data_IF_876867416895
#
_entry.id   IF_876867416895
#
_cell.length_a   1.000
_cell.length_b   1.000
_cell.length_c   1.000
_cell.angle_alpha   90.00
_cell.angle_beta   90.00
_cell.angle_gamma   90.00
#
_symmetry.space_group_name_H-M   'P 1'
#
loop_
_entity.id
_entity.type
_entity.pdbx_description
1 polymer ?
#
# COMPACT_ATOMS: atom_id res chain seq x y z
N UNK A 1 -19.73 53.28 -31.43
CA UNK A 1 -19.20 51.37 -31.74
C UNK A 1 -19.73 50.92 -30.17
N UNK A 2 -20.77 50.59 -29.92
CA UNK A 2 -21.17 49.40 -29.28
C UNK A 2 -20.89 47.56 -29.43
N UNK A 3 -20.26 47.13 -29.08
CA UNK A 3 -20.21 45.95 -29.69
C UNK A 3 -20.28 45.25 -28.57
N UNK A 4 -20.96 43.84 -28.91
CA UNK A 4 -21.54 42.73 -27.81
C UNK A 4 -21.03 41.35 -28.09
N UNK A 5 -20.31 40.68 -27.17
CA UNK A 5 -19.98 39.42 -27.75
C UNK A 5 -20.86 38.69 -26.20
N UNK A 6 -21.73 37.85 -26.72
CA UNK A 6 -22.55 36.80 -26.45
C UNK A 6 -21.86 35.79 -26.59
N UNK A 7 -21.45 34.60 -24.97
CA UNK A 7 -20.74 32.73 -25.00
C UNK A 7 -21.76 32.31 -24.31
N UNK A 8 -22.00 31.37 -24.98
CA UNK A 8 -22.52 30.28 -24.32
C UNK A 8 -21.69 28.73 -24.28
N UNK A 9 -21.83 28.92 -22.66
CA UNK A 9 -20.68 27.37 -22.68
C UNK A 9 -21.39 26.30 -21.75
N UNK A 10 -21.50 24.83 -23.25
CA UNK A 10 -21.98 23.52 -22.50
C UNK A 10 -20.63 22.82 -22.04
N UNK A 11 -21.04 21.57 -22.22
CA UNK A 11 -19.71 20.52 -21.22
C UNK A 11 -19.23 19.99 -22.72
N UNK A 12 -19.51 20.25 -23.81
CA UNK A 12 -18.44 19.68 -25.43
C UNK A 12 -18.77 20.81 -25.86
N UNK A 13 -19.50 21.92 -26.16
CA UNK A 13 -19.60 22.93 -26.72
C UNK A 13 -19.92 24.68 -26.12
N UNK A 14 -18.74 25.38 -27.16
CA UNK A 14 -18.70 26.96 -26.74
C UNK A 14 -19.07 27.89 -28.01
N UNK A 15 -20.42 28.02 -27.54
CA UNK A 15 -20.81 28.63 -29.12
C UNK A 15 -20.90 30.19 -28.62
N UNK A 16 -20.77 31.04 -29.64
CA UNK A 16 -20.44 32.79 -29.44
C UNK A 16 -21.04 33.52 -30.81
N UNK A 17 -21.46 34.87 -30.07
CA UNK A 17 -22.02 35.38 -31.32
C UNK A 17 -21.49 37.27 -31.15
N UNK A 18 -20.72 37.98 -32.00
CA UNK A 18 -20.46 39.20 -32.29
C UNK A 18 -21.27 40.18 -32.85
N UNK A 19 -21.68 40.62 -32.00
CA UNK A 19 -23.22 42.13 -32.24
C UNK A 19 -22.30 43.30 -32.29
N UNK A 20 -22.92 44.10 -33.16
CA UNK A 20 -22.71 45.49 -33.38
C UNK A 20 -24.32 45.82 -33.12
N UNK A 21 -24.41 46.89 -31.90
CA UNK A 21 -25.92 47.00 -31.76
C UNK A 21 -26.38 48.58 -32.16
N UNK A 22 -25.25 48.84 -33.32
CA UNK A 22 -25.72 50.18 -33.52
C UNK A 22 -26.35 50.36 -35.31
N UNK A 23 -25.97 48.40 -35.83
CA UNK A 23 -26.04 48.95 -36.89
C UNK A 23 -27.56 47.83 -37.38
N UNK A 24 -28.32 47.86 -38.63
CA UNK A 24 -30.02 47.45 -38.90
C UNK A 24 -29.85 46.06 -38.75
N UNK A 25 -28.71 45.06 -39.18
CA UNK A 25 -27.88 43.82 -39.06
C UNK A 25 -26.96 43.90 -37.97
N UNK A 26 -27.65 43.37 -36.31
CA UNK A 26 -26.93 43.66 -35.42
C UNK A 26 -25.82 42.26 -35.32
N UNK A 27 -25.53 41.33 -35.82
CA UNK A 27 -24.97 40.44 -36.33
C UNK A 27 -23.98 40.32 -37.08
N UNK A 28 -22.68 40.49 -36.37
CA UNK A 28 -21.28 41.11 -37.15
C UNK A 28 -20.56 39.11 -37.68
N UNK A 29 -20.63 38.29 -36.66
CA UNK A 29 -20.48 36.70 -36.76
C UNK A 29 -20.64 36.05 -35.77
N UNK A 30 -21.25 34.51 -36.14
CA UNK A 30 -21.10 33.68 -34.87
C UNK A 30 -20.43 32.16 -35.01
N UNK A 31 -20.50 31.74 -34.10
CA UNK A 31 -19.87 30.41 -34.34
C UNK A 31 -19.97 29.28 -32.96
N UNK A 32 -19.73 28.29 -33.62
CA UNK A 32 -19.56 26.84 -32.40
C UNK A 32 -18.54 26.32 -32.47
N UNK A 33 -17.92 26.32 -31.02
CA UNK A 33 -16.56 25.02 -31.62
C UNK A 33 -17.12 23.80 -30.52
N UNK A 34 -17.04 23.17 -31.20
CA UNK A 34 -17.61 21.65 -30.88
C UNK A 34 -16.28 21.14 -30.26
N UNK A 35 -15.63 20.33 -29.01
CA UNK A 35 -14.94 19.31 -28.51
C UNK A 35 -15.16 18.41 -27.39
N UNK A 36 -13.97 17.59 -27.82
CA UNK A 36 -14.54 16.60 -26.87
C UNK A 36 -14.43 16.91 -25.22
N UNK A 37 -15.50 15.96 -24.28
CA UNK A 37 -15.12 16.10 -23.23
C UNK A 37 -14.23 15.91 -22.44
N UNK A 38 -13.51 16.18 -21.25
CA UNK A 38 -12.59 16.13 -20.46
C UNK A 38 -12.96 14.57 -19.71
N UNK A 39 -14.00 13.76 -20.11
CA UNK A 39 -14.46 12.96 -19.14
C UNK A 39 -14.54 12.28 -19.80
N UNK A 40 -14.60 10.50 -18.77
CA UNK A 40 -14.50 9.08 -19.47
C UNK A 40 -16.32 9.05 -18.95
N UNK A 41 -16.69 7.84 -19.87
CA UNK A 41 -17.95 7.65 -19.34
C UNK A 41 -19.08 8.85 -19.10
N UNK A 42 -18.94 9.92 -20.14
CA UNK A 42 -20.14 10.91 -20.03
C UNK A 42 -21.55 10.28 -19.72
N UNK A 43 -22.17 10.98 -18.58
CA UNK A 43 -23.38 10.73 -18.34
C UNK A 43 -23.96 8.86 -17.41
N UNK A 44 -23.16 8.63 -16.89
CA UNK A 44 -22.41 7.26 -16.36
C UNK A 44 -23.00 7.62 -14.48
N UNK A 45 -22.95 8.43 -14.24
CA UNK A 45 -23.02 9.17 -12.61
C UNK A 45 -21.99 9.13 -12.31
N UNK A 46 -22.31 7.81 -11.55
CA UNK A 46 -20.92 7.92 -10.45
C UNK A 46 -19.62 7.11 -11.11
N UNK A 47 -19.92 6.39 -12.42
CA UNK A 47 -18.87 5.80 -12.80
C UNK A 47 -18.07 6.87 -14.02
N UNK A 48 -18.63 8.29 -13.98
CA UNK A 48 -18.09 9.38 -14.85
C UNK A 48 -16.79 9.69 -13.98
N UNK A 49 -15.47 9.64 -14.98
CA UNK A 49 -14.37 10.06 -13.90
C UNK A 49 -13.16 11.16 -15.20
N UNK A 50 -13.03 11.87 -14.59
CA UNK A 50 -12.43 12.99 -15.00
C UNK A 50 -10.59 11.91 -15.90
N UNK A 51 -10.16 12.45 -17.11
CA UNK A 51 -9.13 11.72 -17.67
C UNK A 51 -8.01 12.13 -16.78
N UNK A 52 -8.01 13.48 -16.13
CA UNK A 52 -7.02 13.76 -14.96
C UNK A 52 -6.83 12.95 -13.72
N UNK A 53 -8.07 12.72 -13.19
CA UNK A 53 -8.13 11.51 -12.11
C UNK A 53 -7.86 10.41 -12.40
N UNK A 54 -8.14 9.34 -13.54
CA UNK A 54 -7.33 8.37 -14.56
C UNK A 54 -6.00 8.50 -14.01
N UNK A 55 -5.43 9.37 -15.21
CA UNK A 55 -4.26 9.96 -15.11
C UNK A 55 -3.32 9.70 -13.46
N UNK A 56 -3.83 10.21 -12.55
CA UNK A 56 -3.57 10.05 -11.19
C UNK A 56 -3.32 9.19 -10.61
N UNK A 57 -4.71 8.82 -10.90
CA UNK A 57 -4.43 6.83 -10.30
C UNK A 57 -3.78 6.24 -11.03
N UNK A 58 -3.39 5.86 -12.02
CA UNK A 58 -2.27 5.13 -12.66
C UNK A 58 -1.21 5.76 -11.91
N UNK A 59 -0.63 6.69 -12.13
CA UNK A 59 0.36 7.15 -11.44
C UNK A 59 0.71 7.17 -10.17
N UNK A 60 -0.72 6.71 -8.96
CA UNK A 60 -0.13 6.20 -8.12
C UNK A 60 0.06 5.10 -7.51
N UNK A 61 -0.60 4.16 -8.64
CA UNK A 61 -0.45 2.65 -8.72
C UNK A 61 0.99 2.22 -8.98
N UNK A 62 2.13 3.29 -10.02
CA UNK A 62 3.01 3.22 -10.45
C UNK A 62 4.14 3.16 -9.12
N UNK A 63 4.26 4.67 -9.01
CA UNK A 63 4.53 5.09 -7.20
C UNK A 63 4.32 4.14 -6.42
N UNK A 64 3.53 3.47 -5.61
CA UNK A 64 3.07 2.52 -4.64
C UNK A 64 3.81 1.55 -5.21
N UNK A 65 3.95 0.67 -6.20
CA UNK A 65 4.59 -0.61 -6.69
C UNK A 65 6.03 -0.15 -6.83
N UNK A 66 6.78 1.08 -7.39
CA UNK A 66 7.85 1.12 -7.16
C UNK A 66 8.19 1.08 -5.92
N UNK A 67 7.56 1.74 -5.22
CA UNK A 67 8.48 1.66 -3.74
C UNK A 67 7.94 1.01 -3.04
N UNK A 68 7.14 -0.42 -3.25
CA UNK A 68 7.01 -1.65 -2.51
C UNK A 68 8.24 -2.41 -2.76
N UNK A 69 8.73 -2.26 -4.36
CA UNK A 69 9.75 -3.28 -4.77
C UNK A 69 11.04 -2.26 -3.90
N UNK A 70 11.35 -1.57 -3.80
CA UNK A 70 12.62 -0.61 -3.74
C UNK A 70 12.71 -1.05 -1.52
N UNK A 71 11.39 -1.03 -1.26
CA UNK A 71 11.82 -1.09 0.11
C UNK A 71 12.16 -2.86 0.57
N UNK A 72 11.92 -3.97 -0.33
CA UNK A 72 11.83 -5.62 -0.54
C UNK A 72 13.22 -5.26 -0.82
N UNK A 73 13.88 -4.69 -1.62
CA UNK A 73 15.11 -4.47 -2.09
C UNK A 73 16.20 -4.02 -0.77
N UNK A 74 15.26 -3.05 -0.55
CA UNK A 74 16.48 -2.56 0.85
C UNK A 74 16.56 -3.24 1.98
N UNK A 75 15.43 -3.63 2.57
CA UNK A 75 15.22 -4.96 2.83
C UNK A 75 16.12 -6.23 2.83
N UNK A 76 15.83 -6.89 1.94
CA UNK A 76 16.54 -8.03 1.21
C UNK A 76 18.53 -7.81 1.73
N UNK A 77 18.47 -6.58 1.19
CA UNK A 77 20.51 -6.11 1.17
C UNK A 77 20.74 -6.39 3.15
N UNK A 78 19.89 -6.24 3.48
CA UNK A 78 19.92 -5.58 5.48
C UNK A 78 19.95 -7.89 6.12
N UNK A 79 18.76 -8.36 5.21
CA UNK A 79 18.66 -9.57 5.80
C UNK A 79 19.94 -10.48 5.08
N UNK A 80 21.01 -10.29 3.78
CA UNK A 80 21.84 -10.76 3.46
C UNK A 80 23.36 -9.88 4.39
N UNK A 81 23.35 -9.10 4.49
CA UNK A 81 24.14 -8.46 5.29
C UNK A 81 24.41 -9.25 6.81
N UNK A 82 23.31 -9.83 7.48
CA UNK A 82 23.22 -10.23 8.61
C UNK A 82 22.70 -12.00 8.57
N UNK A 83 23.03 -12.71 7.62
CA UNK A 83 23.53 -13.78 7.42
C UNK A 83 22.19 -14.32 7.12
N UNK A 84 21.16 -13.58 7.16
CA UNK A 84 19.31 -14.22 7.14
C UNK A 84 18.66 -14.30 6.05
N UNK A 85 19.47 -14.25 5.01
CA UNK A 85 19.42 -14.84 3.75
C UNK A 85 20.21 -15.64 2.77
N UNK A 86 19.77 -16.71 2.17
CA UNK A 86 20.67 -17.67 1.10
C UNK A 86 21.57 -17.14 0.46
N UNK A 87 21.12 -15.82 -0.39
CA UNK A 87 21.04 -14.94 -1.46
C UNK A 87 22.44 -14.83 -1.19
N UNK A 88 23.42 -14.39 -2.16
CA UNK A 88 24.86 -13.87 -2.00
C UNK A 88 24.42 -11.99 -2.47
N UNK A 89 25.73 -11.00 -2.01
CA UNK A 89 24.93 -10.06 -2.20
C UNK A 89 25.26 -9.53 -3.70
N UNK A 90 26.11 -10.05 -4.71
CA UNK A 90 26.37 -10.17 -6.02
C UNK A 90 25.18 -10.48 -6.88
N UNK A 91 24.19 -11.25 -6.19
CA UNK A 91 22.57 -11.38 -6.65
C UNK A 91 21.99 -10.48 -6.00
N UNK A 92 21.90 -9.96 -5.37
CA UNK A 92 20.98 -8.74 -5.13
C UNK A 92 21.74 -7.21 -5.95
N UNK A 93 22.91 -7.12 -6.18
CA UNK A 93 23.16 -6.11 -7.54
C UNK A 93 22.81 -6.54 -8.28
N UNK A 94 22.74 -7.63 -9.17
CA UNK A 94 21.84 -7.92 -9.89
C UNK A 94 20.70 -7.87 -10.57
N UNK A 95 19.94 -8.14 -9.45
CA UNK A 95 18.37 -8.10 -9.54
C UNK A 95 18.34 -6.61 -9.52
N UNK A 96 18.96 -5.89 -8.64
CA UNK A 96 18.71 -4.35 -8.15
C UNK A 96 19.06 -3.48 -9.47
N UNK A 97 19.86 -4.22 -10.27
CA UNK A 97 20.44 -3.71 -11.76
C UNK A 97 20.16 -3.63 -12.96
N UNK A 98 20.21 -5.15 -13.05
CA UNK A 98 19.68 -5.41 -13.96
C UNK A 98 18.41 -6.07 -14.41
N UNK A 99 17.48 -5.99 -12.95
CA UNK A 99 16.30 -6.73 -12.78
C UNK A 99 15.81 -8.19 -13.33
N UNK A 100 17.82 -8.78 -13.05
CA UNK A 100 17.19 -10.27 -12.83
C UNK A 100 17.34 -10.66 -12.00
N UNK A 101 16.40 -11.96 -11.71
CA UNK A 101 15.73 -12.92 -10.23
C UNK A 101 16.85 -13.56 -9.78
N UNK A 102 17.40 -13.38 -8.39
CA UNK A 102 18.46 -14.80 -8.24
C UNK A 102 17.95 -16.12 -8.29
N UNK A 103 18.68 -17.19 -8.95
CA UNK A 103 18.53 -18.32 -9.27
C UNK A 103 17.93 -18.98 -7.90
N UNK A 104 17.34 -20.23 -7.81
CA UNK A 104 16.85 -21.40 -7.20
C UNK A 104 16.97 -21.46 -5.74
N UNK A 105 17.93 -20.91 -5.49
CA UNK A 105 18.07 -21.08 -3.40
C UNK A 105 17.48 -19.88 -3.19
N UNK A 106 16.67 -18.58 -3.79
CA UNK A 106 16.61 -17.35 -3.20
C UNK A 106 14.58 -18.56 -3.40
N UNK A 107 14.35 -18.87 -4.88
CA UNK A 107 12.82 -19.51 -5.05
C UNK A 107 12.61 -20.18 -3.90
N UNK A 108 13.79 -21.16 -3.65
CA UNK A 108 13.06 -22.76 -2.59
C UNK A 108 13.29 -21.99 -1.02
N UNK A 109 14.18 -20.51 -1.08
CA UNK A 109 13.81 -20.08 0.32
C UNK A 109 12.49 -19.16 0.34
N UNK A 110 11.91 -18.74 -0.96
CA UNK A 110 11.12 -18.21 -1.09
C UNK A 110 9.72 -19.00 -0.64
N UNK A 111 9.66 -20.21 -0.76
CA UNK A 111 8.61 -21.82 -1.13
C UNK A 111 8.51 -21.69 0.21
N UNK A 112 9.74 -21.59 1.25
CA UNK A 112 9.21 -21.76 2.74
C UNK A 112 8.31 -20.96 2.94
N UNK A 113 7.23 -22.05 4.15
CA UNK A 113 5.91 -21.52 3.90
C UNK A 113 5.91 -20.35 5.43
N UNK A 114 5.93 -18.91 5.18
CA UNK A 114 6.23 -17.93 6.11
C UNK A 114 4.97 -18.03 7.73
N UNK A 115 3.75 -18.50 7.21
CA UNK A 115 3.15 -18.35 8.54
C UNK A 115 3.42 -20.23 9.20
N UNK A 116 3.90 -21.17 8.70
CA UNK A 116 4.78 -22.21 9.72
C UNK A 116 5.76 -21.56 10.42
N UNK A 117 6.25 -20.91 9.70
CA UNK A 117 7.77 -20.33 10.23
C UNK A 117 7.08 -19.24 11.55
N UNK A 118 6.08 -18.56 11.13
CA UNK A 118 5.67 -17.78 12.51
C UNK A 118 4.96 -17.98 13.87
N UNK A 119 4.38 -18.75 13.46
CA UNK A 119 3.93 -19.62 14.39
C UNK A 119 5.12 -20.36 15.52
N UNK A 120 5.95 -21.16 14.50
CA UNK A 120 7.18 -21.69 15.62
C UNK A 120 8.20 -20.97 15.93
N UNK A 121 8.44 -20.07 15.13
CA UNK A 121 9.23 -19.19 15.63
C UNK A 121 9.09 -18.22 17.06
N UNK A 122 7.69 -18.68 17.44
CA UNK A 122 7.64 -18.10 18.83
C UNK A 122 7.55 -19.25 20.54
N UNK A 123 8.11 -19.94 19.58
CA UNK A 123 8.51 -21.47 21.08
C UNK A 123 9.55 -22.04 20.38
N UNK A 124 9.89 -22.15 19.17
CA UNK A 124 11.02 -23.05 19.14
C UNK A 124 12.28 -22.14 18.29
N UNK A 125 13.79 -22.57 18.46
CA UNK A 125 14.81 -22.01 17.41
C UNK A 125 14.87 -21.97 16.04
N UNK A 126 14.13 -20.85 15.22
CA UNK A 126 14.12 -20.75 13.73
C UNK A 126 15.92 -20.48 13.42
N UNK A 127 16.11 -21.31 12.08
CA UNK A 127 17.56 -21.16 11.69
C UNK A 127 17.25 -19.40 11.19
N UNK A 128 18.37 -18.53 11.18
CA UNK A 128 18.09 -16.93 10.35
C UNK A 128 18.00 -16.85 9.44
N UNK A 129 17.84 -18.26 8.44
CA UNK A 129 17.15 -17.99 6.93
C UNK A 129 15.92 -18.43 6.65
N UNK A 130 15.47 -18.87 8.08
CA UNK A 130 13.78 -18.97 8.38
C UNK A 130 13.42 -17.48 9.02
N UNK A 131 13.70 -17.39 9.78
CA UNK A 131 14.09 -15.99 10.41
C UNK A 131 13.64 -14.98 9.21
N UNK A 132 15.05 -14.71 8.62
CA UNK A 132 15.00 -13.87 7.33
C UNK A 132 13.63 -14.15 6.38
N UNK A 133 13.09 -14.95 5.90
CA UNK A 133 12.00 -15.27 5.59
C UNK A 133 10.60 -14.55 5.98
N UNK A 134 10.39 -15.41 7.29
CA UNK A 134 9.12 -14.44 8.08
C UNK A 134 9.54 -12.81 7.96
N UNK A 135 10.49 -12.18 8.09
CA UNK A 135 10.75 -10.76 8.00
C UNK A 135 10.32 -10.25 6.46
N UNK A 136 10.83 -10.73 5.86
CA UNK A 136 10.59 -10.83 4.27
C UNK A 136 8.79 -10.33 4.24
N UNK A 137 8.48 -11.94 4.13
CA UNK A 137 6.88 -11.68 4.27
C UNK A 137 6.33 -10.45 5.31
N UNK A 138 6.51 -10.01 6.44
CA UNK A 138 6.17 -9.02 6.92
C UNK A 138 6.26 -7.80 6.09
N UNK A 139 7.34 -7.68 5.37
CA UNK A 139 7.38 -6.46 4.73
C UNK A 139 6.55 -6.56 3.38
N UNK A 140 6.16 -7.51 3.26
CA UNK A 140 5.57 -7.81 2.00
C UNK A 140 3.92 -8.02 2.05
N UNK A 141 3.47 -7.89 3.15
CA UNK A 141 2.20 -7.57 3.63
C UNK A 141 1.94 -7.03 5.43
N UNK A 142 2.65 -5.66 5.51
CA UNK A 142 2.40 -5.35 6.65
C UNK A 142 1.48 -4.24 7.06
N UNK A 143 0.73 -4.16 6.55
CA UNK A 143 -0.85 -3.71 6.62
C UNK A 143 -0.63 -2.20 6.66
N UNK A 144 -2.17 -1.57 6.59
CA UNK A 144 -1.98 -0.05 6.92
C UNK A 144 -2.51 0.42 8.19
N UNK A 145 -1.49 1.46 8.20
CA UNK A 145 -1.21 2.41 10.24
C UNK A 145 -2.59 2.85 9.86
N UNK A 146 -3.89 2.58 11.15
CA UNK A 146 -4.72 2.76 11.00
C UNK A 146 -4.98 4.21 11.23
N UNK A 147 -4.24 5.05 12.00
CA UNK A 147 -3.79 6.22 12.40
C UNK A 147 -3.65 7.41 11.23
N UNK A 148 -3.47 6.66 9.91
CA UNK A 148 -3.45 7.43 8.90
C UNK A 148 -4.55 7.59 7.73
N UNK A 149 -5.81 7.16 8.46
CA UNK A 149 -6.86 6.35 7.83
C UNK A 149 -7.49 8.18 7.96
N UNK A 150 -7.57 8.60 6.97
CA UNK A 150 -8.12 10.04 6.60
C UNK A 150 -9.86 9.96 5.89
N UNK A 151 -10.76 10.75 6.76
CA UNK A 151 -12.21 10.24 6.01
C UNK A 151 -13.23 9.41 6.58
N UNK A 152 -14.05 9.61 7.04
CA UNK A 152 -15.12 8.77 8.00
C UNK A 152 -15.13 7.39 7.20
N UNK A 153 -15.81 7.34 5.72
CA UNK A 153 -16.30 5.74 4.75
C UNK A 153 -14.72 5.77 4.68
N UNK A 154 -13.56 5.98 4.36
CA UNK A 154 -12.61 4.75 4.51
C UNK A 154 -12.02 4.29 5.49
N UNK A 155 -12.26 5.57 6.44
CA UNK A 155 -12.03 4.27 8.34
C UNK A 155 -13.08 3.54 8.18
N UNK A 156 -14.69 3.45 8.18
CA UNK A 156 -15.49 2.31 8.54
C UNK A 156 -15.58 1.46 7.31
N UNK A 157 -15.21 1.57 6.15
CA UNK A 157 -14.95 0.12 5.56
C UNK A 157 -13.61 -0.18 6.43
N UNK A 158 -12.41 0.13 6.48
CA UNK A 158 -11.58 -0.74 6.71
C UNK A 158 -11.78 -1.07 8.43
N UNK A 159 -12.60 -0.48 9.43
CA UNK A 159 -12.96 -0.87 10.62
C UNK A 159 -13.87 -2.54 10.78
N UNK A 160 -15.03 -1.97 9.64
CA UNK A 160 -15.99 -3.02 9.70
C UNK A 160 -16.14 -4.13 8.65
N UNK A 161 -15.33 -3.62 7.61
CA UNK A 161 -15.44 -4.75 6.42
C UNK A 161 -16.05 -4.05 5.16
N UNK A 162 -15.99 -4.77 4.09
CA UNK A 162 -16.58 -4.15 2.50
C UNK A 162 -17.20 -5.29 2.31
N UNK A 163 -18.65 -5.10 2.70
CA UNK A 163 -19.24 -6.50 1.78
C UNK A 163 -19.64 -6.44 0.55
N UNK A 164 -18.89 -6.02 -0.07
CA UNK A 164 -19.49 -6.15 -1.95
C UNK A 164 -17.98 -6.95 -1.96
N UNK A 165 -16.87 -7.00 -1.62
CA UNK A 165 -15.60 -7.81 -1.42
C UNK A 165 -15.29 -8.49 -0.66
N UNK A 166 -16.57 -8.68 0.26
CA UNK A 166 -16.76 -9.89 1.20
C UNK A 166 -15.20 -10.09 2.55
N UNK A 167 -14.82 -8.56 2.16
CA UNK A 167 -13.58 -8.38 3.02
C UNK A 167 -13.72 -8.00 4.15
N UNK A 168 -12.76 -8.98 5.51
CA UNK A 168 -13.21 -8.73 6.84
C UNK A 168 -12.21 -7.43 7.22
N UNK A 169 -13.54 -6.71 7.55
CA UNK A 169 -12.69 -5.63 8.96
C UNK A 169 -12.16 -6.03 9.94
N UNK A 170 -11.27 -4.57 10.15
CA UNK A 170 -10.08 -5.35 11.29
C UNK A 170 -10.82 -5.39 12.64
N UNK A 171 -12.20 -4.89 13.06
CA UNK A 171 -12.37 -5.29 13.97
C UNK A 171 -13.11 -6.75 14.32
N UNK A 172 -13.38 -7.27 13.51
CA UNK A 172 -13.78 -8.76 13.13
C UNK A 172 -12.73 -9.95 13.25
N UNK A 173 -11.44 -9.29 13.01
CA UNK A 173 -10.33 -10.12 12.96
C UNK A 173 -9.88 -9.96 14.20
N UNK A 174 -9.89 -8.31 15.35
CA UNK A 174 -9.70 -8.41 16.74
C UNK A 174 -10.46 -9.17 17.36
N UNK A 175 -11.44 -9.59 17.45
CA UNK A 175 -12.47 -9.88 18.03
C UNK A 175 -12.31 -11.75 17.89
N UNK A 176 -11.99 -11.86 16.40
CA UNK A 176 -11.49 -13.39 16.31
C UNK A 176 -9.89 -13.61 17.10
N UNK A 177 -9.37 -12.52 17.12
CA UNK A 177 -7.76 -13.19 17.63
C UNK A 177 -7.97 -12.98 19.23
N UNK A 178 -7.61 -14.24 19.56
CA UNK A 178 -7.15 -15.00 21.14
C UNK A 178 -6.29 -13.43 21.41
N UNK A 179 -6.60 -13.35 23.11
CA UNK A 179 -5.47 -12.33 23.63
C UNK A 179 -4.31 -12.39 23.28
N UNK A 180 -4.04 -13.49 23.51
CA UNK A 180 -2.43 -14.18 23.74
C UNK A 180 -1.86 -14.48 22.02
N UNK A 181 -2.78 -14.58 21.07
CA UNK A 181 -2.12 -14.70 19.82
C UNK A 181 -1.41 -13.77 19.26
N UNK A 182 -0.14 -14.10 18.22
CA UNK A 182 0.32 -13.16 17.56
C UNK A 182 -0.59 -13.09 16.18
N UNK A 183 -0.66 -11.98 15.82
CA UNK A 183 -1.22 -12.30 13.93
C UNK A 183 -0.96 -13.33 13.33
N UNK A 184 0.23 -13.43 13.11
CA UNK A 184 0.52 -14.99 12.64
C UNK A 184 0.05 -15.94 13.11
N UNK A 185 -0.03 -16.41 14.29
CA UNK A 185 -0.60 -17.85 14.73
C UNK A 185 -2.66 -17.77 14.40
N UNK A 186 -2.96 -16.73 14.45
CA UNK A 186 -4.34 -16.63 14.31
C UNK A 186 -4.51 -16.59 12.50
N UNK A 187 -3.52 -16.19 11.76
CA UNK A 187 -3.52 -16.23 10.41
C UNK A 187 -3.67 -17.46 9.88
N UNK A 188 -2.37 -18.00 10.77
CA UNK A 188 -1.76 -19.73 10.22
C UNK A 188 -3.01 -20.52 9.94
N UNK A 189 -4.38 -20.44 11.21
CA UNK A 189 -5.67 -21.27 11.21
C UNK A 189 -6.36 -21.09 10.06
N UNK A 190 -5.88 -20.31 9.00
CA UNK A 190 -6.80 -20.46 7.83
C UNK A 190 -5.77 -20.54 6.78
N UNK A 191 -4.73 -21.87 6.97
CA UNK A 191 -4.47 -22.29 5.86
C UNK A 191 -4.53 -23.23 5.39
N UNK A 192 -4.49 -23.74 4.49
CA UNK A 192 -5.27 -25.37 3.40
C UNK A 192 -3.88 -26.23 4.50
N UNK A 193 -4.49 -27.40 4.40
CA UNK A 193 -3.59 -28.36 4.60
C UNK A 193 -2.96 -28.70 3.90
N UNK A 194 -1.72 -29.38 3.96
CA UNK A 194 -0.73 -29.79 2.57
C UNK A 194 -1.21 -30.83 2.50
N UNK A 195 -0.85 -31.31 0.79
CA UNK A 195 -1.39 -32.74 0.14
C UNK A 195 -3.16 -32.88 0.52
N UNK A 196 -4.12 -31.56 0.79
CA UNK A 196 -5.35 -31.94 0.86
C UNK A 196 -5.97 -31.41 -0.53
N UNK A 197 -6.67 -31.79 -1.43
CA UNK A 197 -7.41 -30.91 -2.02
C UNK A 197 -8.18 -30.00 -1.78
N UNK A 198 -7.72 -29.14 -3.00
CA UNK A 198 -8.72 -27.75 -2.77
C UNK A 198 -9.94 -27.30 -2.30
N UNK A 199 -9.98 -27.40 -1.25
CA UNK A 199 -11.37 -26.94 -0.09
C UNK A 199 -11.43 -24.87 -0.20
N UNK A 200 -12.77 -24.83 -0.93
CA UNK A 200 -12.76 -23.68 -0.86
C UNK A 200 -13.19 -22.92 0.62
N UNK A 201 -12.26 -22.58 1.07
CA UNK A 201 -13.12 -21.80 2.47
C UNK A 201 -13.80 -20.49 2.46
N UNK A 202 -14.50 -20.28 3.31
CA UNK A 202 -15.36 -18.88 3.12
C UNK A 202 -14.23 -17.49 3.72
N UNK A 203 -13.41 -18.13 4.70
CA UNK A 203 -12.18 -17.48 5.21
C UNK A 203 -10.96 -17.06 4.64
N UNK A 204 -10.33 -16.54 4.08
CA UNK A 204 -9.53 -16.30 3.25
C UNK A 204 -7.94 -16.03 4.50
N UNK A 205 -6.68 -16.33 4.51
CA UNK A 205 -5.91 -16.11 5.07
C UNK A 205 -5.68 -13.93 4.87
N UNK A 206 -5.63 -13.74 3.32
CA UNK A 206 -5.20 -12.60 2.97
C UNK A 206 -6.40 -11.69 2.69
N UNK A 207 -8.00 -11.93 2.82
CA UNK A 207 -8.82 -11.35 2.27
C UNK A 207 -9.76 -10.59 3.84
N UNK A 208 -8.71 -9.79 4.33
CA UNK A 208 -9.13 -9.03 5.26
C UNK A 208 -7.92 -7.73 5.75
N UNK A 209 -9.16 -6.50 6.34
CA UNK A 209 -7.65 -5.22 6.73
C UNK A 209 -7.54 -5.74 7.79
N UNK A 210 -6.03 -4.99 8.06
CA UNK A 210 -4.97 -5.32 8.93
C UNK A 210 -4.52 -3.92 9.37
N UNK A 211 -4.38 -3.97 10.77
CA UNK A 211 -3.72 -2.85 11.13
C UNK A 211 -2.18 -3.01 11.17
N UNK A 212 -1.08 -2.10 10.88
CA UNK A 212 0.46 -2.17 10.78
C UNK A 212 0.84 -2.61 11.98
N UNK A 213 0.42 -1.80 13.32
CA UNK A 213 0.87 -2.29 14.80
C UNK A 213 0.47 -3.29 14.75
N UNK A 214 -0.37 -4.19 14.57
CA UNK A 214 -0.71 -6.28 14.53
C UNK A 214 0.72 -6.66 14.42
N UNK A 215 1.23 -6.01 12.84
CA UNK A 215 2.72 -6.76 12.40
C UNK A 215 3.53 -6.42 13.26
N UNK A 216 3.61 -4.95 13.70
CA UNK A 216 4.24 -4.31 14.33
C UNK A 216 5.01 -5.35 15.55
N UNK A 217 4.15 -5.48 16.57
CA UNK A 217 3.66 -6.35 18.00
C UNK A 217 4.31 -7.77 17.44
N UNK A 218 3.75 -8.02 16.48
CA UNK A 218 4.33 -9.66 16.49
C UNK A 218 5.63 -9.62 15.91
N UNK A 219 6.45 -8.81 15.38
CA UNK A 219 7.96 -8.66 14.63
C UNK A 219 8.46 -8.71 16.32
N UNK A 220 8.09 -7.80 17.21
CA UNK A 220 8.86 -7.67 18.00
C UNK A 220 8.68 -8.74 19.25
N UNK A 221 7.43 -9.22 19.09
CA UNK A 221 7.42 -10.60 19.94
C UNK A 221 8.57 -11.93 19.08
N UNK A 222 8.61 -12.22 18.21
CA UNK A 222 9.61 -13.31 17.16
C UNK A 222 10.43 -12.24 17.61
N UNK A 223 10.83 -11.45 17.39
CA UNK A 223 12.54 -11.09 17.57
C UNK A 223 12.75 -11.26 19.06
N UNK A 224 12.45 -11.06 19.92
CA UNK A 224 12.19 -11.62 21.32
C UNK A 224 12.58 -12.33 21.43
N UNK A 225 11.52 -13.74 21.15
CA UNK A 225 12.26 -14.88 21.51
C UNK A 225 12.67 -15.43 20.43
N UNK A 226 13.32 -14.94 19.29
CA UNK A 226 14.72 -15.69 18.72
C UNK A 226 16.13 -14.93 19.31
N UNK A 227 16.07 -13.84 19.71
CA UNK A 227 17.15 -13.23 20.22
C UNK A 227 17.47 -14.41 21.25
N UNK A 228 16.66 -15.09 21.73
CA UNK A 228 17.02 -15.57 23.43
C UNK A 228 18.19 -17.03 22.32
N UNK A 229 18.15 -17.22 21.46
CA UNK A 229 18.53 -18.81 20.54
C UNK A 229 19.55 -18.01 19.16
N UNK A 230 19.73 -16.60 19.30
CA UNK A 230 20.57 -16.37 18.24
C UNK A 230 21.09 -14.76 18.90
N UNK A 231 22.61 -14.51 19.34
CA UNK A 231 23.17 -13.55 19.77
C UNK A 231 23.90 -12.19 18.72
N UNK A 232 23.25 -12.90 17.86
CA UNK A 232 23.81 -11.83 16.70
C UNK A 232 22.47 -10.65 16.59
N UNK A 233 21.38 -11.14 17.00
CA UNK A 233 19.72 -10.26 16.95
C UNK A 233 20.44 -9.31 17.93
N UNK A 234 20.86 -8.10 17.90
CA UNK A 234 21.00 -7.17 18.93
C UNK A 234 20.27 -6.20 18.47
N UNK A 235 20.05 -5.21 19.71
CA UNK A 235 19.07 -3.96 19.14
C UNK A 235 19.17 -2.94 18.32
N UNK A 236 20.26 -2.50 17.95
CA UNK A 236 20.41 -1.83 16.78
C UNK A 236 20.13 -2.43 15.40
N UNK A 237 20.34 -3.87 15.40
CA UNK A 237 19.21 -4.14 14.30
C UNK A 237 18.06 -4.74 14.19
N UNK A 238 17.43 -4.77 15.58
CA UNK A 238 16.21 -4.70 15.96
C UNK A 238 15.75 -3.72 15.00
N UNK A 239 16.10 -1.95 15.79
CA UNK A 239 15.91 -0.84 15.15
C UNK A 239 15.52 -0.79 14.29
N UNK A 240 16.96 -1.13 13.35
CA UNK A 240 16.82 -0.80 11.63
C UNK A 240 15.78 -1.60 10.97
N UNK A 241 15.54 -2.75 11.64
CA UNK A 241 14.33 -3.83 10.96
C UNK A 241 12.91 -3.04 11.29
N UNK A 242 12.49 -3.10 12.03
CA UNK A 242 10.98 -2.79 13.07
C UNK A 242 10.88 -1.46 13.50
N UNK A 243 12.24 -1.19 13.85
CA UNK A 243 11.79 0.34 14.49
C UNK A 243 11.93 -0.04 16.29
N UNK A 244 11.73 1.10 16.93
CA UNK A 244 11.64 0.98 18.62
C UNK A 244 11.17 0.05 19.00
N UNK A 245 11.11 -0.87 19.98
CA UNK A 245 9.60 -1.62 20.81
C UNK A 245 8.75 -0.57 20.79
N UNK A 246 7.44 -1.01 21.59
CA UNK A 246 6.29 -0.77 21.67
C UNK A 246 6.96 -0.08 23.14
N UNK A 247 5.99 0.59 23.92
CA UNK A 247 5.10 1.87 23.19
C UNK A 247 5.65 2.85 22.18
N UNK A 248 7.18 2.65 21.81
CA UNK A 248 7.76 3.58 21.37
C UNK A 248 7.99 3.67 19.69
N UNK A 249 7.12 2.93 19.20
CA UNK A 249 7.25 2.23 17.81
C UNK A 249 6.19 3.27 17.28
N UNK A 250 6.26 4.06 16.00
CA UNK A 250 5.85 5.10 15.38
C UNK A 250 4.82 4.21 14.26
N UNK A 251 5.02 2.60 13.89
CA UNK A 251 4.38 1.75 12.98
C UNK A 251 4.75 2.42 11.58
N UNK A 252 6.16 3.32 11.38
CA UNK A 252 6.55 3.87 10.19
C UNK A 252 8.09 3.65 9.66
N UNK A 253 8.80 3.23 11.29
CA UNK A 253 10.34 3.48 11.51
C UNK A 253 10.79 1.87 11.03
N UNK A 254 11.84 1.42 10.91
CA UNK A 254 12.45 -0.01 10.27
C UNK A 254 11.92 0.03 8.95
N UNK A 255 13.48 -0.63 8.33
CA UNK A 255 13.18 -1.13 6.81
C UNK A 255 11.54 -1.95 6.42
N UNK A 256 11.23 -2.63 7.55
CA UNK A 256 10.05 -3.59 7.52
C UNK A 256 8.90 -2.58 7.29
N UNK A 257 8.25 -1.62 8.08
CA UNK A 257 7.40 -0.72 8.31
C UNK A 257 7.97 0.72 7.48
N UNK A 258 9.02 0.68 7.07
CA UNK A 258 9.48 2.04 6.28
C UNK A 258 8.26 2.77 5.91
N UNK A 259 7.36 3.72 5.71
CA UNK A 259 6.59 4.58 4.75
C UNK A 259 6.88 5.81 5.00
N UNK A 260 7.06 6.63 3.97
CA UNK A 260 7.42 7.81 3.37
C UNK A 260 7.14 9.05 4.11
N UNK A 261 7.17 9.70 4.56
CA UNK A 261 6.47 10.75 4.81
C UNK A 261 5.98 11.65 3.71
N UNK A 262 4.48 12.23 4.07
CA UNK A 262 3.93 13.06 3.00
C UNK A 262 4.36 14.29 2.87
N UNK A 263 5.00 14.51 1.69
CA UNK A 263 5.34 15.93 1.65
C UNK A 263 4.03 17.23 1.91
N UNK A 264 4.56 17.71 2.74
CA UNK A 264 3.71 18.71 3.70
C UNK A 264 3.30 19.50 2.29
N UNK A 265 2.07 19.83 2.19
CA UNK A 265 1.70 21.05 1.60
C UNK A 265 2.28 22.74 1.61
N UNK A 266 3.34 23.20 1.19
CA UNK A 266 3.68 24.50 1.86
C UNK A 266 2.49 24.91 1.56
N UNK A 267 1.85 25.29 2.90
CA UNK A 267 0.47 26.47 3.11
C UNK A 267 1.42 27.90 1.96
N UNK A 268 0.89 28.04 0.95
CA UNK A 268 0.77 28.77 0.37
C UNK A 268 -0.17 30.02 1.14
N UNK A 269 0.20 30.83 1.96
CA UNK A 269 -0.57 31.85 2.08
C UNK A 269 -0.62 32.82 0.60
N UNK A 270 -2.07 32.37 0.32
CA UNK A 270 -2.98 33.35 -0.57
C UNK A 270 -2.86 34.77 0.10
N UNK A 271 -1.81 35.56 0.06
CA UNK A 271 -2.38 36.79 0.09
C UNK A 271 -3.23 37.14 -1.13
N UNK A 272 -4.49 37.21 -0.25
CA UNK A 272 -5.07 38.43 -1.27
C UNK A 272 -4.56 39.64 -1.77
N UNK A 273 -4.81 39.92 -2.78
CA UNK A 273 -4.22 41.90 -2.81
C UNK A 273 -6.07 42.33 -2.05
N UNK A 274 -5.45 42.94 -1.49
CA UNK A 274 -6.16 44.37 -1.12
C UNK A 274 -6.95 45.31 -2.42
#
# INVERSE_FOLDING_TARGET
MNKTLGITVNYNCLSWAFLDNEQQSPIIHTGVRVFQPSVLNLGSGLLEESHLALRTKYRNARKSASRRQYRKLLLLRLLIENKMCPCPISAWILWKNKGIFPAKELEDWLNLNPYDLRVQGLSQKLKLHELGRVLYHLAQRRGKLVSKLNGNTDASIFMHGDPKTKRLGLYATQKQKKTDFTLGQHLARYQQTKHCSFEQQEERIRNRYLDRMMFVEEFHKLYDKQQDFHPSLNENLREKLGGKPLPNNDGMSGSLFFQRELKRKSIQKKSMPV
#
